data_IF_624080052827
#
_entry.id   IF_624080052827
#
_cell.length_a   1.000
_cell.length_b   1.000
_cell.length_c   1.000
_cell.angle_alpha   90.00
_cell.angle_beta   90.00
_cell.angle_gamma   90.00
#
_symmetry.space_group_name_H-M   'P 1'
#
loop_
_entity.id
_entity.type
_entity.pdbx_description
1 polymer ?
#
# COMPACT_ATOMS: atom_id res chain seq x y z
N UNK A 1 29.73 19.30 -4.90
CA UNK A 1 28.79 19.54 -4.70
C UNK A 1 27.95 19.87 -6.05
N UNK A 2 26.63 18.96 -6.28
CA UNK A 2 26.62 18.96 -7.63
C UNK A 2 25.44 20.26 -7.96
N UNK A 3 25.65 20.59 -8.99
CA UNK A 3 25.12 21.55 -9.52
C UNK A 3 23.35 22.01 -9.00
N UNK A 4 22.72 20.66 -9.06
CA UNK A 4 21.45 20.26 -8.85
C UNK A 4 21.08 20.85 -7.97
N UNK A 5 21.91 20.47 -6.71
CA UNK A 5 21.70 20.52 -4.90
C UNK A 5 21.75 21.57 -4.83
N UNK A 6 22.90 22.26 -5.53
CA UNK A 6 22.73 24.22 -5.19
C UNK A 6 21.68 24.61 -5.99
N UNK A 7 21.27 24.52 -6.85
CA UNK A 7 20.37 24.93 -7.56
C UNK A 7 18.82 24.93 -6.95
N UNK A 8 18.69 23.79 -6.27
CA UNK A 8 17.60 23.29 -5.13
C UNK A 8 17.47 24.04 -4.06
N UNK A 9 18.44 24.44 -3.22
CA UNK A 9 18.90 24.87 -1.98
C UNK A 9 18.63 26.39 -2.30
N UNK A 10 19.13 26.97 -3.13
CA UNK A 10 18.89 28.24 -3.70
C UNK A 10 17.89 28.91 -4.29
N UNK A 11 16.36 27.91 -4.35
CA UNK A 11 15.12 28.04 -4.78
C UNK A 11 14.40 28.33 -3.29
N UNK A 12 13.92 29.85 -2.93
CA UNK A 12 13.16 30.17 -2.12
C UNK A 12 11.97 29.60 -1.60
N UNK A 13 11.08 28.69 -2.81
CA UNK A 13 10.15 27.70 -2.20
C UNK A 13 10.65 26.35 -2.11
N UNK A 14 11.74 26.44 -2.06
CA UNK A 14 12.10 24.50 -1.68
C UNK A 14 12.21 24.78 -0.50
N UNK A 15 11.35 23.51 0.22
CA UNK A 15 11.27 23.35 1.58
C UNK A 15 11.82 22.15 1.93
N UNK A 16 13.05 22.15 2.55
CA UNK A 16 12.91 20.69 3.00
C UNK A 16 12.63 20.15 4.10
N UNK A 17 11.55 19.08 4.11
CA UNK A 17 11.19 18.24 5.00
C UNK A 17 11.55 17.01 5.17
N UNK A 18 12.13 16.39 6.34
CA UNK A 18 12.19 15.67 6.92
C UNK A 18 11.36 14.52 7.21
N UNK A 19 11.03 13.32 6.02
CA UNK A 19 9.66 12.86 6.48
C UNK A 19 10.48 11.80 7.17
N UNK A 20 9.68 11.59 8.23
CA UNK A 20 9.78 10.57 8.88
C UNK A 20 9.37 8.53 8.71
N UNK A 21 8.45 8.63 7.87
CA UNK A 21 7.59 7.55 7.41
C UNK A 21 7.46 7.87 5.85
N UNK A 22 8.04 7.39 5.08
CA UNK A 22 7.47 7.14 3.51
C UNK A 22 6.67 5.76 3.25
N UNK A 23 5.68 5.67 2.99
CA UNK A 23 4.35 4.85 3.24
C UNK A 23 4.01 4.33 1.59
N UNK A 24 3.70 3.34 0.78
CA UNK A 24 3.44 3.11 -0.23
C UNK A 24 1.78 3.20 0.55
N UNK A 25 1.10 3.66 -1.15
CA UNK A 25 -0.37 3.56 -0.98
C UNK A 25 -0.91 2.53 -2.02
N UNK A 26 -0.06 1.74 -3.13
CA UNK A 26 -0.48 0.71 -3.53
C UNK A 26 -0.48 0.70 -4.89
N UNK A 27 -1.74 0.74 -5.45
CA UNK A 27 -1.82 0.96 -7.08
C UNK A 27 -0.99 -0.54 -7.71
N UNK A 28 0.26 -0.73 -7.09
CA UNK A 28 0.44 -2.25 -7.73
C UNK A 28 2.09 -2.47 -6.78
N UNK A 29 3.12 -3.24 -6.97
CA UNK A 29 3.57 -3.51 -6.19
C UNK A 29 4.80 -2.46 -5.93
N UNK A 30 4.88 -2.29 -7.49
CA UNK A 30 6.61 -0.92 -7.96
C UNK A 30 6.18 -0.26 -6.71
N UNK A 31 5.64 1.11 -6.21
CA UNK A 31 6.62 1.96 -4.85
C UNK A 31 7.00 1.39 -4.11
N UNK A 32 6.62 -0.09 -3.14
CA UNK A 32 7.13 -0.66 -2.65
C UNK A 32 8.16 -1.37 -2.72
N UNK A 33 8.52 -1.73 -3.63
CA UNK A 33 9.74 -2.03 -4.49
C UNK A 33 11.02 -1.17 -4.46
N UNK A 34 10.63 -0.09 -4.84
CA UNK A 34 11.32 1.21 -4.95
C UNK A 34 11.96 1.60 -3.68
N UNK A 35 11.16 1.58 -2.78
CA UNK A 35 11.01 2.10 -1.25
C UNK A 35 12.37 1.37 -0.89
N UNK A 36 11.76 -0.16 -0.86
CA UNK A 36 12.46 -1.01 -0.69
C UNK A 36 14.37 -1.48 -1.00
N UNK A 37 14.01 -1.31 -2.17
CA UNK A 37 15.44 -0.96 -3.26
C UNK A 37 16.30 0.14 -2.91
N UNK A 38 15.90 1.29 -2.04
CA UNK A 38 16.58 2.43 -1.80
C UNK A 38 16.82 2.61 -0.62
N UNK A 39 16.34 1.68 0.06
CA UNK A 39 16.74 1.85 1.80
C UNK A 39 15.78 2.56 2.57
N UNK A 40 14.54 2.87 1.84
CA UNK A 40 13.56 3.98 2.48
C UNK A 40 12.45 2.96 3.18
N UNK A 41 12.49 1.82 2.61
CA UNK A 41 11.12 1.20 3.39
C UNK A 41 11.51 0.32 4.76
N UNK A 42 10.78 1.11 5.84
CA UNK A 42 11.07 0.77 7.33
C UNK A 42 10.28 -0.63 7.69
N UNK A 43 9.16 -0.73 7.48
CA UNK A 43 8.65 -2.03 7.53
C UNK A 43 7.53 -2.25 6.34
N UNK A 44 6.90 -3.76 6.19
CA UNK A 44 6.20 -4.20 5.27
C UNK A 44 4.86 -3.60 5.58
N UNK A 45 4.29 -3.15 4.62
CA UNK A 45 2.37 -2.41 5.39
C UNK A 45 1.72 -2.26 4.38
N UNK A 46 0.18 -2.53 4.66
CA UNK A 46 -0.72 -3.55 3.90
C UNK A 46 -0.69 -3.94 2.78
N UNK A 47 -0.63 -2.48 1.76
CA UNK A 47 -0.81 -1.83 0.59
C UNK A 47 0.76 -2.32 -0.47
N UNK A 48 1.22 -2.23 0.46
CA UNK A 48 2.73 -2.53 -0.30
C UNK A 48 2.90 -3.63 -2.03
N UNK A 49 1.97 -4.40 -1.48
CA UNK A 49 1.14 -5.50 -2.92
C UNK A 49 0.58 -5.89 -3.11
N UNK A 50 -0.76 -5.02 -2.98
CA UNK A 50 -1.93 -4.71 -3.79
C UNK A 50 -1.69 -4.56 -5.03
N UNK A 51 -2.50 -4.39 -6.01
CA UNK A 51 -3.36 -4.00 -6.87
C UNK A 51 -4.72 -3.54 -6.52
N UNK A 52 -4.54 -2.05 -6.16
CA UNK A 52 -5.83 -1.47 -5.72
C UNK A 52 -6.05 0.03 -6.69
N UNK A 53 -7.70 0.34 -6.95
CA UNK A 53 -7.77 1.61 -7.67
C UNK A 53 -7.36 2.74 -6.72
N UNK A 54 -7.78 3.39 -6.98
CA UNK A 54 -7.98 4.86 -5.83
C UNK A 54 -9.27 5.10 -5.60
N UNK A 55 -10.10 4.58 -5.74
CA UNK A 55 -11.67 4.46 -5.02
C UNK A 55 -11.68 3.57 -4.01
N UNK A 56 -10.97 1.81 -4.41
CA UNK A 56 -10.48 0.56 -3.14
C UNK A 56 -10.13 1.83 -2.22
N UNK A 57 -8.71 2.53 -2.32
CA UNK A 57 -7.86 2.84 -1.78
C UNK A 57 -8.11 3.76 -0.30
N UNK A 58 -9.30 4.92 -0.95
CA UNK A 58 -10.31 5.62 0.22
C UNK A 58 -11.39 4.91 1.21
N UNK A 59 -11.89 3.62 0.33
CA UNK A 59 -13.14 2.86 0.78
C UNK A 59 -12.18 2.25 2.09
N UNK A 60 -10.80 1.50 2.09
CA UNK A 60 -10.20 1.15 2.83
C UNK A 60 -10.04 1.18 4.29
N UNK A 61 -9.26 3.04 3.86
CA UNK A 61 -9.78 3.66 4.70
C UNK A 61 -10.45 4.32 5.91
N UNK A 62 -11.54 4.48 4.99
CA UNK A 62 -12.73 4.93 5.47
C UNK A 62 -13.34 3.73 6.24
N UNK A 63 -13.16 2.78 5.80
CA UNK A 63 -13.89 1.34 6.75
C UNK A 63 -13.03 0.53 7.28
N UNK A 64 -12.13 1.17 7.70
CA UNK A 64 -10.71 0.44 8.68
C UNK A 64 -10.60 -0.76 8.26
N UNK A 65 -10.74 -0.97 6.58
CA UNK A 65 -10.09 -2.57 6.61
C UNK A 65 -11.18 -3.49 6.59
N UNK A 66 -12.37 -2.95 7.10
CA UNK A 66 -13.79 -4.26 7.02
C UNK A 66 -13.72 -4.97 5.72
N UNK A 67 -13.97 -5.99 6.09
CA UNK A 67 -14.18 -7.35 4.36
C UNK A 67 -12.86 -7.23 3.82
N UNK A 68 -11.41 -6.86 3.80
CA UNK A 68 -10.50 -6.67 3.18
C UNK A 68 -10.24 -8.12 3.09
N UNK A 69 -10.19 -9.03 4.30
CA UNK A 69 -10.03 -10.51 3.96
C UNK A 69 -11.21 -11.37 4.70
N UNK A 70 -12.37 -11.13 4.41
CA UNK A 70 -13.83 -11.47 4.26
C UNK A 70 -13.92 -12.87 3.46
N UNK A 71 -13.31 -14.03 3.79
CA UNK A 71 -13.58 -14.87 2.35
C UNK A 71 -15.21 -14.72 1.49
N UNK A 72 -16.38 -13.85 2.21
CA UNK A 72 -17.37 -14.09 1.40
C UNK A 72 -17.28 -13.26 0.14
N UNK A 73 -16.13 -12.43 0.50
CA UNK A 73 -15.89 -11.50 -0.44
C UNK A 73 -14.46 -11.98 -1.51
N UNK A 74 -13.75 -12.98 -1.40
CA UNK A 74 -12.77 -13.33 -1.82
C UNK A 74 -12.94 -14.95 -3.08
N UNK A 75 -12.27 -14.29 -4.11
CA UNK A 75 -12.88 -15.05 -5.44
C UNK A 75 -11.27 -15.39 -5.77
N UNK A 76 -10.75 -16.60 -6.08
CA UNK A 76 -9.79 -17.21 -7.25
C UNK A 76 -10.30 -16.71 -8.61
N UNK A 77 -9.09 -16.62 -8.87
CA UNK A 77 -9.41 -16.50 -10.17
C UNK A 77 -8.01 -16.53 -11.45
N UNK A 78 -8.16 -16.50 -12.85
CA UNK A 78 -7.37 -17.55 -13.78
C UNK A 78 -6.05 -16.63 -13.35
N UNK A 79 -4.54 -17.29 -12.85
CA UNK A 79 -3.51 -16.31 -12.72
C UNK A 79 -2.53 -17.57 -13.87
N UNK A 80 -1.91 -16.73 -14.71
CA UNK A 80 -0.73 -17.30 -15.11
C UNK A 80 0.20 -17.69 -14.63
N UNK A 81 0.57 -17.25 -13.08
CA UNK A 81 1.29 -17.62 -12.38
C UNK A 81 1.89 -18.97 -12.33
N UNK A 82 2.89 -19.17 -12.07
CA UNK A 82 2.90 -21.23 -12.05
C UNK A 82 2.99 -21.31 -10.08
N UNK A 83 3.13 -20.51 -9.48
CA UNK A 83 3.31 -20.39 -8.02
C UNK A 83 2.17 -19.78 -7.06
N UNK A 84 1.83 -18.82 -7.21
CA UNK A 84 0.76 -17.77 -6.56
C UNK A 84 -0.70 -18.16 -7.37
N UNK A 85 -1.65 -17.96 -6.91
CA UNK A 85 -3.75 -17.76 -7.43
C UNK A 85 -3.16 -16.25 -7.23
N UNK A 86 -4.24 -15.52 -8.29
CA UNK A 86 -4.53 -14.32 -8.14
C UNK A 86 -6.44 -14.48 -7.45
N UNK A 87 -5.74 -13.54 -5.81
CA UNK A 87 -7.37 -13.59 -5.79
C UNK A 87 -7.40 -12.37 -5.17
N UNK A 88 -9.26 -12.17 -6.04
CA UNK A 88 -9.31 -10.72 -5.67
C UNK A 88 -10.71 -10.67 -4.65
N UNK A 89 -10.72 -9.67 -3.78
CA UNK A 89 -11.48 -9.39 -3.05
C UNK A 89 -12.55 -8.69 -3.92
N UNK A 90 -13.80 -8.99 -3.83
CA UNK A 90 -14.90 -8.42 -4.83
C UNK A 90 -15.37 -7.27 -4.50
N UNK A 91 -15.81 -7.02 -2.72
CA UNK A 91 -16.07 -5.59 -2.40
C UNK A 91 -15.34 -4.62 -3.02
N UNK A 92 -14.07 -4.30 -2.19
CA UNK A 92 -13.24 -3.45 -3.03
C UNK A 92 -12.34 -3.49 -4.15
N UNK A 93 -12.51 -4.14 -4.68
CA UNK A 93 -12.26 -4.71 -6.23
C UNK A 93 -10.49 -5.07 -6.20
N UNK A 94 -10.00 -5.63 -5.06
CA UNK A 94 -8.36 -5.22 -4.80
C UNK A 94 -7.92 -6.51 -5.22
N UNK A 95 -6.94 -7.21 -5.84
CA UNK A 95 -6.31 -8.01 -6.21
C UNK A 95 -4.82 -8.53 -4.89
N UNK A 96 -5.13 -9.53 -4.60
CA UNK A 96 -3.62 -10.31 -4.42
C UNK A 96 -3.12 -11.17 -4.95
N UNK A 97 -2.00 -10.85 -5.47
CA UNK A 97 -0.68 -12.05 -6.60
C UNK A 97 0.35 -12.79 -5.54
N UNK A 98 0.73 -12.48 -4.11
CA UNK A 98 1.60 -12.86 -3.93
C UNK A 98 1.38 -13.53 -2.28
N UNK A 99 0.04 -13.38 -2.21
CA UNK A 99 -0.53 -14.26 -0.63
C UNK A 99 -1.22 -15.15 -0.40
N UNK A 100 -1.48 -16.35 -1.76
CA UNK A 100 -1.69 -17.27 -1.73
C UNK A 100 -1.28 -18.10 -2.79
N UNK A 101 -0.60 -19.67 -2.23
CA UNK A 101 -0.43 -20.59 -3.32
C UNK A 101 -1.92 -21.14 -4.33
N UNK A 102 -1.38 -21.52 -5.03
CA UNK A 102 -2.58 -22.04 -6.24
C UNK A 102 -3.24 -23.20 -5.43
N UNK A 103 -4.88 -23.06 -5.41
CA UNK A 103 -5.61 -23.65 -4.33
C UNK A 103 -5.41 -23.34 -3.23
N UNK A 104 -4.42 -22.38 -2.83
CA UNK A 104 -4.47 -21.82 -1.30
C UNK A 104 -5.69 -21.39 -0.44
N UNK A 105 -6.53 -20.71 -0.80
CA UNK A 105 -7.34 -19.58 -0.55
C UNK A 105 -8.00 -20.05 0.73
N UNK A 106 -8.49 -21.25 0.66
CA UNK A 106 -8.87 -21.55 1.72
C UNK A 106 -8.43 -21.98 3.30
N UNK A 107 -6.61 -23.01 2.97
CA UNK A 107 -6.08 -23.10 3.78
C UNK A 107 -5.58 -22.19 3.98
N UNK A 108 -4.85 -21.17 3.54
CA UNK A 108 -3.71 -19.77 3.67
C UNK A 108 -4.59 -18.54 4.59
N UNK A 109 -5.92 -18.32 4.16
CA UNK A 109 -6.74 -17.10 4.45
C UNK A 109 -6.12 -17.10 6.08
N UNK A 110 -5.99 -17.86 6.98
CA UNK A 110 -6.39 -17.63 8.56
C UNK A 110 -4.72 -17.02 8.86
N UNK A 111 -3.87 -17.48 8.22
CA UNK A 111 -2.17 -16.92 8.10
C UNK A 111 -2.05 -15.49 7.39
N UNK A 112 -2.88 -15.26 5.89
CA UNK A 112 -3.22 -13.67 5.45
C UNK A 112 -4.06 -13.43 6.08
N UNK A 113 -4.72 -13.34 7.03
CA UNK A 113 -5.62 -12.80 7.62
C UNK A 113 -4.50 -12.01 9.06
N UNK A 114 -3.40 -13.02 10.04
CA UNK A 114 -3.41 -11.93 10.88
C UNK A 114 -2.09 -11.78 10.37
N UNK A 115 -1.55 -12.31 8.94
CA UNK A 115 -0.51 -10.92 8.23
C UNK A 115 -0.71 -9.83 8.21
N UNK A 116 -2.08 -9.53 7.68
CA UNK A 116 -2.43 -8.24 7.08
C UNK A 116 -2.92 -7.61 8.33
N UNK A 117 -3.49 -8.31 9.92
CA UNK A 117 -4.09 -7.56 10.77
C UNK A 117 -2.59 -6.85 11.45
N UNK A 118 -1.13 -7.25 11.29
CA UNK A 118 -0.04 -6.91 12.08
C UNK A 118 0.15 -6.05 11.46
N UNK A 119 0.02 -5.56 10.19
CA UNK A 119 0.10 -4.81 9.01
C UNK A 119 -0.73 -3.57 8.95
N UNK A 120 -1.68 -4.01 9.13
CA UNK A 120 -2.77 -2.78 9.45
C UNK A 120 -2.51 -2.16 10.60
N UNK A 121 -2.63 -2.86 11.77
CA UNK A 121 -2.12 -2.25 13.33
C UNK A 121 -1.12 -1.91 12.78
N UNK A 122 -0.17 -2.00 12.37
CA UNK A 122 1.24 -1.16 11.72
C UNK A 122 0.89 0.36 11.73
N UNK A 123 -0.06 -0.22 10.37
CA UNK A 123 -0.35 1.60 9.60
C UNK A 123 -0.65 2.30 10.42
N UNK A 124 -1.64 1.48 11.33
CA UNK A 124 -2.33 2.77 12.20
C UNK A 124 -1.32 3.06 13.22
N UNK A 125 0.02 2.46 14.08
CA UNK A 125 0.33 2.95 14.95
C UNK A 125 1.57 4.06 14.54
N UNK A 126 2.02 4.05 13.07
CA UNK A 126 2.58 4.64 12.08
C UNK A 126 1.60 5.96 11.80
N UNK A 127 0.20 5.69 11.75
CA UNK A 127 -0.51 7.55 11.16
C UNK A 127 -0.53 8.35 12.67
N UNK A 128 -0.76 7.66 13.61
CA UNK A 128 -1.04 7.72 14.78
C UNK A 128 0.33 8.45 16.06
N UNK A 129 1.16 7.93 15.06
CA UNK A 129 2.51 9.34 15.44
C UNK A 129 3.06 10.25 14.55
N UNK A 130 3.79 10.89 15.73
CA UNK A 130 4.16 12.19 15.77
C UNK A 130 4.78 12.23 14.41
N UNK A 131 5.33 13.48 13.80
CA UNK A 131 5.70 13.80 12.65
C UNK A 131 5.22 13.41 11.55
N UNK A 132 6.20 14.33 10.13
CA UNK A 132 5.09 14.39 8.70
C UNK A 132 5.73 12.52 7.91
N UNK A 133 4.38 12.47 7.35
CA UNK A 133 4.34 11.02 6.41
C UNK A 133 4.03 11.48 5.09
N UNK A 134 5.17 10.61 4.34
CA UNK A 134 5.08 10.94 2.55
C UNK A 134 4.20 9.87 2.48
N UNK A 135 2.71 9.99 1.72
CA UNK A 135 2.31 8.75 1.04
C UNK A 135 2.93 9.11 -0.68
N UNK A 136 3.45 7.41 -1.09
CA UNK A 136 3.31 7.60 -2.40
C UNK A 136 2.35 6.55 -2.95
N UNK A 137 2.53 7.02 -4.47
CA UNK A 137 1.28 5.94 -5.34
C UNK A 137 1.48 6.22 -6.69
N UNK A 138 1.50 5.35 -7.38
CA UNK A 138 1.35 5.79 -9.10
C UNK A 138 0.13 5.71 -9.09
N UNK A 139 -0.45 6.62 -10.24
CA UNK A 139 -1.58 7.14 -10.83
C UNK A 139 -2.93 7.82 -9.67
N UNK A 140 -2.28 8.66 -9.42
CA UNK A 140 -2.86 9.27 -8.09
C UNK A 140 -3.41 10.84 -8.60
N UNK A 141 -4.99 11.15 -9.14
CA UNK A 141 -5.15 11.92 -9.72
C UNK A 141 -5.11 13.23 -7.94
N UNK A 142 -5.27 14.17 -8.29
CA UNK A 142 -5.49 15.65 -7.06
C UNK A 142 -6.78 15.25 -6.00
N UNK A 143 -7.79 15.62 -6.90
CA UNK A 143 -8.70 14.85 -6.44
C UNK A 143 -8.55 13.93 -5.19
N UNK A 144 -8.53 13.17 -5.51
CA UNK A 144 -8.37 11.55 -4.68
C UNK A 144 -6.88 11.93 -3.79
N UNK A 145 -6.26 12.88 -4.09
CA UNK A 145 -5.24 12.30 -2.87
C UNK A 145 -5.74 13.71 -2.31
N UNK A 146 -6.48 15.01 -2.36
CA UNK A 146 -7.05 15.77 -1.17
C UNK A 146 -8.13 14.72 -0.28
N UNK A 147 -8.85 13.80 -0.77
CA UNK A 147 -9.61 13.29 -0.16
C UNK A 147 -9.20 12.32 1.25
N UNK A 148 -7.75 12.04 0.87
CA UNK A 148 -7.01 10.85 1.84
C UNK A 148 -6.28 11.85 2.78
N UNK A 149 -6.04 13.10 2.44
CA UNK A 149 -5.55 14.11 3.32
C UNK A 149 -6.41 14.85 4.40
N UNK A 150 -7.87 15.00 4.54
CA UNK A 150 -9.51 15.14 4.87
C UNK A 150 -9.11 14.49 6.38
#
# INVERSE_FOLDING_TARGET
MDKIVHSIQANPNFVAVNYKYLISLGRGCQPGIHLKRNGLKQASLPLDWLVTRSSALISLFETHFDKFLDKDYLVAREHRAPYHEKIVNTFYNITFFHDFSVGGLLTELPAVQEKYARRIKRLYSILASEGPVLFIRTQLDEQSAQQLTR
#
